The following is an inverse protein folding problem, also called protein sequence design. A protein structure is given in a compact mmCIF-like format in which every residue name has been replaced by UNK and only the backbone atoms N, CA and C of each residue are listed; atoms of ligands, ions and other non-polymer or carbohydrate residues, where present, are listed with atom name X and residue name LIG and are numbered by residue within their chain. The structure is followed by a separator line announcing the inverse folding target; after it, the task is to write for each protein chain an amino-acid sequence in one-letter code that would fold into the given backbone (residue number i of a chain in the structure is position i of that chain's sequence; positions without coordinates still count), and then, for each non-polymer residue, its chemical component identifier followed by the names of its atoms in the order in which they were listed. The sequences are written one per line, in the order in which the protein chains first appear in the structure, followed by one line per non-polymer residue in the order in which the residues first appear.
data_IF_528039075263
#
_entry.id   IF_528039075263
#
_cell.length_a   1.000
_cell.length_b   1.000
_cell.length_c   1.000
_cell.angle_alpha   90.00
_cell.angle_beta   90.00
_cell.angle_gamma   90.00
#
_symmetry.space_group_name_H-M   'P 1'
#
loop_
_entity.id
_entity.type
_entity.pdbx_description
1 polymer ?
#
# COMPACT_ATOMS: atom_id res chain seq x y z
N UNK A 1 -30.56 -1.98 3.88
CA UNK A 1 -30.65 -3.09 2.93
C UNK A 1 -29.60 -3.85 2.23
N UNK A 2 -28.58 -4.03 2.86
CA UNK A 2 -27.46 -5.15 3.03
C UNK A 2 -26.18 -4.32 1.82
N UNK A 3 -26.76 -3.40 0.69
CA UNK A 3 -26.51 -3.00 -0.33
C UNK A 3 -25.69 -1.80 -0.06
N UNK A 4 -25.73 -0.56 0.69
CA UNK A 4 -25.25 0.86 1.05
C UNK A 4 -24.28 0.52 2.10
N UNK A 5 -23.30 0.59 1.70
CA UNK A 5 -22.25 0.66 2.67
C UNK A 5 -21.62 2.82 2.87
N UNK A 6 -21.62 2.96 3.96
CA UNK A 6 -20.73 4.00 4.56
C UNK A 6 -20.02 4.45 5.23
N UNK A 7 -18.68 5.05 4.79
CA UNK A 7 -17.94 5.08 5.29
C UNK A 7 -17.51 6.69 6.25
N UNK A 8 -16.79 6.90 6.67
CA UNK A 8 -16.57 8.55 7.62
C UNK A 8 -14.58 8.44 6.95
N UNK A 9 -14.69 9.60 6.49
CA UNK A 9 -13.21 9.92 6.05
C UNK A 9 -12.45 10.20 7.31
N UNK A 10 -11.34 9.95 7.95
CA UNK A 10 -10.60 10.17 8.34
C UNK A 10 -10.30 12.13 8.37
N UNK A 11 -10.59 13.25 9.17
CA UNK A 11 -10.38 14.44 9.15
C UNK A 11 -8.78 14.89 9.14
N UNK A 12 -7.86 14.09 9.35
CA UNK A 12 -6.61 14.27 10.03
C UNK A 12 -5.56 13.67 8.03
N UNK A 13 -6.55 12.79 8.01
CA UNK A 13 -6.12 12.05 6.59
C UNK A 13 -5.40 13.58 5.53
N UNK A 14 -4.27 13.20 5.14
CA UNK A 14 -3.71 13.90 3.96
C UNK A 14 -3.13 13.31 3.13
N UNK A 15 -3.11 13.53 1.56
CA UNK A 15 -1.79 13.06 0.73
C UNK A 15 -0.37 13.26 1.08
N UNK A 16 0.30 12.77 1.03
CA UNK A 16 1.76 13.34 1.02
C UNK A 16 2.08 14.88 0.72
N UNK A 17 1.43 14.87 -0.73
CA UNK A 17 1.56 16.53 -1.00
C UNK A 17 0.70 17.63 -0.46
N UNK A 18 0.48 17.02 0.86
CA UNK A 18 -0.58 18.59 1.78
C UNK A 18 -1.67 18.21 1.70
N UNK A 19 -2.48 17.89 0.83
CA UNK A 19 -3.61 17.71 0.36
C UNK A 19 -4.82 17.07 1.00
N UNK A 20 -5.70 17.52 1.25
CA UNK A 20 -6.99 17.07 2.25
C UNK A 20 -7.64 15.75 1.93
N UNK A 21 -7.52 14.72 2.48
CA UNK A 21 -8.50 13.87 1.68
C UNK A 21 -9.71 13.73 2.11
N UNK A 22 -10.40 14.16 1.36
CA UNK A 22 -12.27 13.73 1.04
C UNK A 22 -12.72 12.77 0.50
N UNK A 23 -13.62 13.02 0.89
CA UNK A 23 -14.83 11.76 0.85
C UNK A 23 -14.80 11.66 -1.47
N UNK A 24 -14.75 13.13 -1.41
CA UNK A 24 -14.70 12.94 -3.02
C UNK A 24 -13.56 12.52 -3.65
N UNK A 25 -12.08 12.89 -3.12
CA UNK A 25 -10.96 12.33 -3.21
C UNK A 25 -10.82 10.71 -3.29
N UNK A 26 -11.39 10.12 -2.10
CA UNK A 26 -11.31 8.74 -2.51
C UNK A 26 -12.59 7.93 -3.05
N UNK A 27 -13.89 8.78 -3.76
CA UNK A 27 -14.31 8.75 -4.33
C UNK A 27 -13.49 8.12 -5.80
N UNK A 28 -12.93 9.44 -5.94
CA UNK A 28 -12.51 9.53 -7.74
C UNK A 28 -11.39 8.27 -7.54
N UNK A 29 -10.71 8.19 -6.51
CA UNK A 29 -9.39 6.91 -6.54
C UNK A 29 -10.14 5.74 -6.84
N UNK A 30 -10.96 5.61 -6.40
CA UNK A 30 -12.13 4.37 -6.44
C UNK A 30 -12.42 4.06 -7.50
N UNK A 31 -13.07 5.26 -8.35
CA UNK A 31 -13.39 4.95 -9.68
C UNK A 31 -12.45 5.05 -10.79
N UNK A 32 -11.46 5.55 -10.64
CA UNK A 32 -10.04 5.21 -11.27
C UNK A 32 -9.39 3.89 -11.14
N UNK A 33 -9.54 3.51 -10.33
CA UNK A 33 -8.85 1.93 -10.00
C UNK A 33 -10.10 0.91 -10.82
N UNK A 34 -11.35 1.25 -10.74
CA UNK A 34 -12.36 0.43 -11.24
C UNK A 34 -12.16 1.05 -12.91
N UNK A 35 -11.74 2.10 -13.33
CA UNK A 35 -11.85 2.26 -14.77
C UNK A 35 -10.20 1.61 -15.71
N UNK A 36 -9.06 1.40 -14.29
CA UNK A 36 -7.87 1.41 -15.28
C UNK A 36 -7.84 -0.48 -14.94
N UNK A 37 -8.14 -1.37 -13.82
CA UNK A 37 -8.25 -2.44 -13.69
C UNK A 37 -9.71 -3.62 -13.80
N UNK A 38 -9.01 -4.48 -14.28
CA UNK A 38 -9.72 -5.15 -14.71
C UNK A 38 -10.53 -6.43 -13.54
N UNK A 39 -9.66 -6.82 -12.87
CA UNK A 39 -9.33 -6.91 -11.23
C UNK A 39 -10.04 -6.29 -10.20
N UNK A 40 -10.73 -5.38 -10.18
CA UNK A 40 -11.50 -4.50 -9.20
C UNK A 40 -12.52 -5.10 -9.60
N UNK A 41 -13.20 -4.33 -11.11
CA UNK A 41 -14.26 -5.30 -11.42
C UNK A 41 -14.74 -6.33 -11.22
N UNK A 42 -13.88 -7.16 -10.91
CA UNK A 42 -13.91 -9.01 -10.73
C UNK A 42 -14.17 -9.00 -9.22
N UNK A 43 -13.73 -8.49 -8.61
CA UNK A 43 -13.93 -8.30 -6.64
C UNK A 43 -15.47 -7.94 -6.42
N UNK A 44 -16.12 -6.90 -6.95
CA UNK A 44 -17.64 -6.75 -6.51
C UNK A 44 -17.89 -5.16 -7.68
N UNK A 45 -18.95 -5.50 -8.07
CA UNK A 45 -19.74 -4.06 -9.00
C UNK A 45 -20.93 -2.99 -8.01
N UNK A 46 -20.06 -2.05 -8.09
CA UNK A 46 -20.96 -1.18 -7.77
C UNK A 46 -22.42 -0.51 -8.63
N UNK A 47 -23.33 0.03 -7.96
CA UNK A 47 -24.16 1.16 -9.00
C UNK A 47 -24.10 2.34 -8.63
N UNK A 48 -23.50 2.79 -7.54
CA UNK A 48 -23.30 4.21 -7.14
C UNK A 48 -21.88 4.37 -6.20
N UNK A 49 -21.03 4.90 -6.52
CA UNK A 49 -20.29 5.91 -5.01
C UNK A 49 -20.73 7.48 -5.24
N UNK A 50 -21.11 7.60 -3.77
CA UNK A 50 -21.56 9.19 -3.92
C UNK A 50 -20.82 9.46 -2.34
N UNK A 51 -20.45 10.90 -2.43
CA UNK A 51 -19.33 11.51 -1.75
C UNK A 51 -20.32 13.08 -0.81
N UNK A 52 -20.04 13.38 0.24
CA UNK A 52 -20.75 14.27 0.82
C UNK A 52 -19.72 14.81 2.12
N UNK A 53 -18.92 15.70 2.20
CA UNK A 53 -17.98 16.04 2.56
C UNK A 53 -17.06 14.72 2.77
N UNK A 54 -17.26 14.52 4.27
CA UNK A 54 -16.49 13.64 4.88
C UNK A 54 -16.91 12.44 4.98
N UNK A 55 -18.15 11.83 3.82
CA UNK A 55 -18.47 10.99 4.06
C UNK A 55 -18.68 9.95 2.95
N UNK A 56 -18.60 9.23 2.75
CA UNK A 56 -18.41 8.18 1.27
C UNK A 56 -19.29 6.91 1.31
N UNK A 57 -20.41 7.04 0.70
CA UNK A 57 -21.38 5.94 0.39
C UNK A 57 -20.89 5.27 -1.23
N UNK A 58 -20.92 3.76 -0.86
CA UNK A 58 -20.69 2.93 -1.87
C UNK A 58 -22.08 2.32 -1.67
N UNK A 59 -23.05 2.27 -2.96
CA UNK A 59 -24.05 1.30 -3.12
C UNK A 59 -23.81 -0.21 -4.43
N UNK A 60 -23.82 -1.33 -3.63
CA UNK A 60 -23.39 -2.39 -4.66
C UNK A 60 -24.53 -2.72 -5.11
N UNK A 61 -23.98 -3.50 -6.26
CA UNK A 61 -25.10 -4.00 -6.84
C UNK A 61 -25.99 -5.35 -6.60
N UNK A 62 -25.03 -6.13 -5.91
CA UNK A 62 -25.54 -7.40 -4.81
C UNK A 62 -25.00 -6.93 -3.23
N UNK A 63 -25.59 -7.75 -2.76
CA UNK A 63 -25.04 -7.36 -1.27
C UNK A 63 -23.50 -8.27 -1.10
N UNK A 64 -22.67 -7.61 -0.69
CA UNK A 64 -20.65 -7.95 -0.17
C UNK A 64 -20.52 -7.60 1.00
N UNK A 65 -20.99 -8.27 1.68
CA UNK A 65 -20.73 -8.07 3.71
C UNK A 65 -18.78 -7.86 3.66
N UNK A 66 -18.37 -8.42 2.89
CA UNK A 66 -16.64 -8.21 2.97
C UNK A 66 -16.32 -6.84 2.29
N UNK A 67 -17.05 -6.25 1.94
CA UNK A 67 -16.95 -4.97 1.00
C UNK A 67 -15.56 -4.23 2.18
N UNK A 68 -15.51 -3.82 3.18
CA UNK A 68 -14.56 -3.20 4.01
C UNK A 68 -12.82 -3.85 3.85
N UNK A 69 -13.25 -5.52 4.09
CA UNK A 69 -11.89 -5.82 3.61
C UNK A 69 -11.31 -5.63 2.34
N UNK A 70 -12.37 -5.68 1.13
CA UNK A 70 -12.03 -5.73 0.05
C UNK A 70 -10.82 -4.60 -0.49
N UNK A 71 -11.72 -3.43 -0.01
CA UNK A 71 -11.23 -2.34 0.30
C UNK A 71 -9.69 -1.86 0.48
N UNK A 72 -9.23 -2.81 1.67
CA UNK A 72 -8.36 -3.20 2.13
C UNK A 72 -7.10 -3.96 1.22
N UNK A 73 -7.35 -4.16 0.00
CA UNK A 73 -6.45 -4.97 -1.02
C UNK A 73 -5.74 -3.83 -1.79
N UNK A 74 -4.37 -3.69 -1.79
CA UNK A 74 -3.27 -2.94 -2.27
C UNK A 74 -3.89 -2.45 -3.54
N UNK A 75 -4.69 -2.71 -4.29
CA UNK A 75 -5.48 -2.26 -5.45
C UNK A 75 -6.25 -1.43 -5.26
N UNK A 76 -6.73 -0.87 -3.99
CA UNK A 76 -7.61 -0.17 -3.64
C UNK A 76 -7.22 1.36 -2.96
N UNK A 77 -5.60 1.18 -3.29
CA UNK A 77 -5.10 2.43 -2.24
C UNK A 77 -5.38 3.73 -3.11
N UNK A 78 -5.69 4.58 -2.17
CA UNK A 78 -6.50 5.79 -2.40
C UNK A 78 -5.35 6.77 -2.34
N UNK A 79 -5.05 7.21 -3.52
CA UNK A 79 -4.32 8.32 -4.63
C UNK A 79 -5.02 9.69 -4.77
N UNK A 80 -4.15 10.87 -4.61
CA UNK A 80 -4.58 11.96 -5.57
C UNK A 80 -4.47 12.16 -6.56
N UNK A 81 -5.84 12.21 -6.82
CA UNK A 81 -6.09 11.84 -8.84
C UNK A 81 -5.90 13.51 -9.39
N UNK A 82 -5.84 14.26 -8.27
CA UNK A 82 -5.84 15.70 -8.87
C UNK A 82 -4.12 16.14 -9.32
N UNK A 83 -3.57 15.85 -8.94
CA UNK A 83 -2.10 15.54 -10.00
C UNK A 83 -2.26 15.02 -11.20
N UNK A 84 -2.82 15.27 -11.93
CA UNK A 84 -2.65 14.88 -13.53
C UNK A 84 -1.11 14.70 -14.32
N UNK A 85 -0.03 14.79 -14.32
CA UNK A 85 1.30 15.16 -14.95
C UNK A 85 2.35 14.35 -14.28
N UNK A 86 1.75 13.41 -13.56
CA UNK A 86 2.53 12.61 -12.42
C UNK A 86 3.08 11.57 -13.23
N UNK A 87 4.24 10.99 -13.25
CA UNK A 87 4.85 9.72 -14.06
C UNK A 87 5.02 8.98 -13.16
N UNK A 88 3.77 7.94 -12.48
CA UNK A 88 3.75 7.31 -11.83
C UNK A 88 4.32 5.98 -11.93
N UNK A 89 5.04 5.69 -13.40
CA UNK A 89 6.13 4.81 -13.29
C UNK A 89 7.47 5.04 -12.45
N UNK A 90 7.62 6.27 -12.56
CA UNK A 90 9.15 6.91 -12.39
C UNK A 90 9.10 7.22 -10.94
N UNK A 91 7.83 7.81 -10.18
CA UNK A 91 7.46 9.05 -9.14
C UNK A 91 6.46 8.42 -8.13
N UNK A 92 6.24 7.19 -8.46
CA UNK A 92 5.01 6.56 -7.74
C UNK A 92 3.76 7.45 -7.05
N UNK A 93 2.57 6.84 -7.06
CA UNK A 93 1.38 7.75 -6.71
C UNK A 93 1.75 8.62 -5.34
N UNK A 94 1.05 9.61 -5.25
CA UNK A 94 0.74 10.33 -4.10
C UNK A 94 -0.36 9.83 -3.23
N UNK A 95 0.17 9.04 -2.23
CA UNK A 95 -1.22 8.42 -0.93
C UNK A 95 -0.35 9.10 0.47
N UNK A 96 -1.47 8.35 1.06
CA UNK A 96 -2.04 8.97 2.49
C UNK A 96 -0.69 7.90 3.60
N UNK A 97 0.22 6.99 3.27
CA UNK A 97 0.68 6.42 4.01
C UNK A 97 2.30 7.02 4.17
N UNK A 98 2.97 6.38 5.58
CA UNK A 98 3.76 7.03 6.58
C UNK A 98 4.76 7.37 5.18
N UNK A 99 5.68 6.79 4.31
CA UNK A 99 6.46 7.10 3.39
C UNK A 99 5.67 7.87 1.57
N UNK A 100 6.15 8.53 1.66
CA UNK A 100 6.56 9.17 0.21
C UNK A 100 7.64 8.46 -1.20
N UNK A 101 7.27 8.16 -2.37
CA UNK A 101 8.02 7.36 -3.37
C UNK A 101 8.88 8.31 -3.92
N UNK A 102 9.74 8.77 -3.73
CA UNK A 102 10.98 10.18 -4.19
C UNK A 102 11.40 9.23 -5.75
N UNK A 103 11.74 8.20 -5.60
CA UNK A 103 12.08 7.38 -7.22
C UNK A 103 11.50 6.04 -6.76
N UNK A 104 11.22 5.40 -8.23
CA UNK A 104 11.24 3.97 -8.47
C UNK A 104 11.88 3.69 -9.96
N UNK A 105 12.29 2.33 -9.88
CA UNK A 105 13.09 1.70 -10.61
C UNK A 105 12.90 -0.09 -10.62
N UNK A 106 12.95 -0.55 -11.83
CA UNK A 106 13.06 -1.80 -11.06
C UNK A 106 13.83 -2.61 -10.38
N UNK A 107 15.63 -1.75 -10.22
CA UNK A 107 15.89 -2.28 -9.48
C UNK A 107 16.27 -1.34 -8.00
N UNK A 108 14.93 -0.81 -7.33
CA UNK A 108 15.37 0.10 -6.56
C UNK A 108 14.24 0.89 -5.82
N UNK A 109 13.38 0.84 -5.07
CA UNK A 109 12.78 2.53 -4.68
C UNK A 109 13.21 3.02 -3.65
N UNK A 110 13.47 4.39 -4.25
CA UNK A 110 13.82 5.39 -2.41
C UNK A 110 12.40 5.93 -2.16
N UNK A 111 12.29 6.10 -0.59
CA UNK A 111 10.94 6.73 0.15
C UNK A 111 11.52 7.54 1.16
N UNK A 112 10.96 8.87 1.51
CA UNK A 112 11.19 9.43 2.69
C UNK A 112 10.20 9.13 3.08
N UNK A 113 10.03 9.69 4.69
CA UNK A 113 8.62 9.94 5.22
C UNK A 113 8.17 11.08 5.29
N UNK A 114 6.88 10.62 5.23
CA UNK A 114 5.82 11.45 4.53
C UNK A 114 5.21 12.62 5.85
N UNK A 115 5.40 13.31 5.79
CA UNK A 115 4.99 14.90 6.81
C UNK A 115 4.02 15.07 7.06
N UNK A 116 3.10 14.62 5.99
CA UNK A 116 1.66 14.81 6.21
C UNK A 116 0.93 12.93 6.57
N UNK A 117 1.64 12.46 7.31
CA UNK A 117 1.08 11.47 8.09
C UNK A 117 0.22 11.24 9.27
N UNK A 118 -0.79 10.68 9.06
CA UNK A 118 -1.90 11.26 10.60
C UNK A 118 -1.74 10.31 11.53
N UNK A 119 -1.38 9.55 11.16
CA UNK A 119 -1.09 8.55 12.59
C UNK A 119 0.20 8.47 13.16
N UNK A 120 0.66 9.63 13.08
CA UNK A 120 2.03 9.96 14.17
C UNK A 120 3.32 9.63 13.07
N UNK A 121 4.28 9.70 14.47
CA UNK A 121 5.61 10.21 13.73
C UNK A 121 5.88 8.56 13.35
N UNK A 122 6.99 8.80 11.90
CA UNK A 122 7.40 7.59 11.28
C UNK A 122 9.02 7.06 11.73
N UNK A 123 9.33 5.81 11.88
CA UNK A 123 10.35 5.66 12.75
C UNK A 123 11.59 5.64 11.38
N UNK A 124 11.79 5.87 10.39
CA UNK A 124 12.99 6.16 9.93
C UNK A 124 12.36 7.61 8.65
N UNK A 125 13.70 8.04 8.67
CA UNK A 125 13.21 9.25 7.57
C UNK A 125 13.69 8.75 6.09
N UNK A 126 13.89 7.88 5.57
CA UNK A 126 14.68 7.38 4.61
C UNK A 126 14.59 6.10 5.17
N UNK A 127 14.26 5.80 3.73
CA UNK A 127 13.80 3.94 3.41
C UNK A 127 14.35 3.59 1.91
N UNK A 128 15.18 2.84 1.58
CA UNK A 128 15.68 2.14 0.35
C UNK A 128 15.29 0.58 0.55
N UNK A 129 14.39 0.41 -0.90
CA UNK A 129 14.09 -1.15 -0.91
C UNK A 129 14.80 -1.74 -2.53
N UNK A 130 16.08 -2.00 -2.52
CA UNK A 130 16.67 -2.75 -3.25
C UNK A 130 15.71 -4.21 -3.80
N UNK A 131 15.78 -4.14 -4.80
CA UNK A 131 15.52 -5.46 -5.83
C UNK A 131 16.46 -6.73 -5.80
N UNK A 132 16.63 -7.16 -4.85
CA UNK A 132 17.64 -8.43 -4.95
C UNK A 132 17.04 -10.09 -5.54
N UNK A 133 17.00 -10.26 -6.71
CA UNK A 133 16.30 -11.74 -7.16
C UNK A 133 16.78 -12.62 -6.60
N UNK A 134 18.27 -12.85 -6.82
CA UNK A 134 18.85 -14.25 -6.36
C UNK A 134 18.37 -14.24 -4.52
N UNK A 135 18.22 -15.40 -4.26
CA UNK A 135 17.73 -15.64 -2.70
C UNK A 135 18.80 -15.43 -1.85
N UNK A 136 19.96 -16.18 -2.20
CA UNK A 136 21.44 -16.20 -1.60
C UNK A 136 22.11 -14.86 -1.46
N UNK A 137 22.02 -14.16 -2.75
CA UNK A 137 22.69 -12.86 -2.70
C UNK A 137 21.93 -12.04 -1.52
N UNK A 138 20.82 -12.10 -1.28
CA UNK A 138 19.93 -11.64 -0.61
C UNK A 138 20.37 -11.98 1.15
N UNK A 139 20.75 -13.54 1.25
CA UNK A 139 20.69 -13.69 2.13
C UNK A 139 22.11 -12.70 3.11
N UNK A 140 22.55 -13.21 1.73
CA UNK A 140 24.42 -12.65 2.37
C UNK A 140 24.30 -10.92 2.65
N UNK A 141 24.01 -10.17 1.53
CA UNK A 141 23.52 -8.64 2.13
C UNK A 141 22.72 -8.96 3.31
N UNK A 142 21.87 -9.00 3.62
CA UNK A 142 21.76 -9.41 5.01
C UNK A 142 22.37 -9.29 6.33
N UNK A 143 23.43 -10.74 5.75
CA UNK A 143 24.58 -11.03 6.84
C UNK A 143 25.66 -10.09 6.93
N UNK A 144 26.46 -9.54 5.81
CA UNK A 144 27.23 -8.80 5.21
C UNK A 144 26.69 -6.86 6.57
N UNK A 145 25.07 -6.76 6.64
CA UNK A 145 24.72 -5.81 6.86
C UNK A 145 24.36 -4.27 5.91
N UNK A 146 24.72 -4.64 4.32
CA UNK A 146 24.58 -4.48 3.57
C UNK A 146 22.89 -3.86 3.07
N UNK A 147 21.96 -4.80 3.92
CA UNK A 147 20.64 -4.29 4.03
C UNK A 147 20.00 -4.66 5.74
N UNK A 148 19.09 -3.84 6.25
CA UNK A 148 18.81 -4.12 7.50
C UNK A 148 17.74 -5.24 7.27
N UNK A 149 16.43 -5.40 6.32
CA UNK A 149 15.60 -6.24 6.62
C UNK A 149 15.50 -6.64 5.17
N UNK A 150 14.97 -8.17 5.15
CA UNK A 150 15.37 -9.22 4.40
C UNK A 150 13.68 -10.23 4.24
N UNK A 151 13.04 -10.33 3.21
CA UNK A 151 11.74 -11.01 2.99
C UNK A 151 12.00 -12.12 2.17
N UNK A 152 11.59 -13.08 2.07
CA UNK A 152 11.25 -14.43 1.49
C UNK A 152 13.01 -14.97 1.71
N UNK A 153 13.31 -15.09 2.53
CA UNK A 153 14.78 -15.83 3.10
C UNK A 153 14.16 -17.22 2.48
N UNK A 154 15.07 -17.73 1.85
CA UNK A 154 15.16 -19.71 1.61
C UNK A 154 15.50 -20.52 3.21
N UNK A 155 14.32 -21.43 2.97
CA UNK A 155 14.43 -22.33 4.37
C UNK A 155 15.89 -22.83 4.59
N UNK A 156 16.48 -23.18 3.41
CA UNK A 156 17.84 -23.81 3.44
C UNK A 156 18.80 -22.52 4.27
N UNK A 157 18.40 -21.40 4.06
CA UNK A 157 19.46 -20.62 4.65
C UNK A 157 18.95 -19.53 6.19
N UNK A 158 18.01 -20.08 6.70
CA UNK A 158 17.50 -19.78 7.82
C UNK A 158 18.50 -19.99 9.10
N UNK A 159 19.62 -20.96 8.77
CA UNK A 159 20.19 -21.22 9.98
C UNK A 159 21.29 -20.47 9.94
N UNK A 160 21.95 -19.57 8.78
CA UNK A 160 22.24 -18.56 8.58
C UNK A 160 22.08 -17.17 9.82
N UNK A 161 20.98 -17.55 10.06
CA UNK A 161 20.40 -15.98 10.81
C UNK A 161 20.02 -16.88 12.24
N UNK A 162 20.47 -17.68 12.72
CA UNK A 162 19.86 -18.13 14.17
C UNK A 162 20.56 -17.49 15.31
N UNK A 163 21.64 -16.52 15.35
CA UNK A 163 22.11 -15.75 16.38
C UNK A 163 20.50 -14.44 16.13
N UNK A 164 20.05 -15.26 18.04
CA UNK A 164 19.17 -13.92 18.43
C UNK A 164 19.28 -12.77 18.49
N UNK A 165 20.29 -12.64 18.86
CA UNK A 165 21.11 -11.33 19.55
C UNK A 165 21.22 -10.39 18.65
N UNK A 166 21.51 -10.88 16.99
CA UNK A 166 21.73 -10.29 15.94
C UNK A 166 20.94 -9.71 15.76
N UNK A 167 19.69 -11.38 15.24
CA UNK A 167 18.43 -10.94 14.16
C UNK A 167 17.16 -11.44 14.65
N UNK A 168 16.02 -10.52 14.38
CA UNK A 168 14.57 -10.89 14.49
C UNK A 168 13.74 -11.95 13.37
N UNK A 169 13.31 -13.29 13.20
CA UNK A 169 13.17 -13.89 12.47
C UNK A 169 11.40 -13.86 12.58
N UNK A 170 10.68 -13.39 12.10
CA UNK A 170 9.42 -13.34 11.76
C UNK A 170 9.19 -14.62 10.72
N UNK A 171 8.45 -15.41 11.17
CA UNK A 171 8.01 -16.89 9.93
C UNK A 171 6.29 -17.01 9.63
N UNK A 172 6.06 -16.55 8.67
CA UNK A 172 4.46 -17.01 8.42
C UNK A 172 4.18 -17.81 7.67
N UNK A 173 2.42 -18.70 7.76
CA UNK A 173 2.43 -20.00 7.41
C UNK A 173 1.88 -19.03 6.04
N UNK A 174 2.28 -19.18 4.49
CA UNK A 174 2.19 -18.74 3.50
C UNK A 174 1.57 -20.38 2.67
N UNK A 175 0.19 -19.78 1.78
CA UNK A 175 -0.69 -20.90 1.13
C UNK A 175 0.45 -20.79 -0.15
N UNK A 176 1.68 -22.04 -0.24
CA UNK A 176 1.94 -21.83 -1.49
C UNK A 176 2.01 -23.37 -2.04
N UNK A 177 1.07 -23.91 -3.26
CA UNK A 177 0.93 -25.19 -3.41
C UNK A 177 2.35 -25.47 -3.96
N UNK A 178 3.33 -26.51 -3.97
CA UNK A 178 4.40 -26.99 -4.25
C UNK A 178 3.56 -27.95 -5.58
#
# INVERSE_FOLDING_TARGET
DKLTWTFKINDKAKFSNGNKVTAEAVKKSIERTFEKAARARAMFEYDNISADGQTLMIKTHTPVATLPGMLGDPLFIIIDTSVTDRDYAKQGPICTGPYMVNTYSKAKAVMDANPNYWDGEVPFKHVEIPTIDDPNTRAMALQSGEIDMAINIAPGDMSLFSNKDKYNISAIASLRDV
#
